data_IF_475304637336
#
_entry.id   IF_475304637336
#
_cell.length_a   1.000
_cell.length_b   1.000
_cell.length_c   1.000
_cell.angle_alpha   90.00
_cell.angle_beta   90.00
_cell.angle_gamma   90.00
#
_symmetry.space_group_name_H-M   'P 1'
#
loop_
_entity.id
_entity.type
_entity.pdbx_description
1 polymer ?
#
# COMPACT_ATOMS: atom_id res chain seq x y z
N UNK A 1 9.40 8.67 7.23
CA UNK A 1 10.31 9.45 6.22
C UNK A 1 9.30 10.23 5.89
N UNK A 2 9.23 11.40 7.12
CA UNK A 2 7.88 12.90 6.27
C UNK A 2 9.06 13.97 5.57
N UNK A 3 10.70 13.96 5.32
CA UNK A 3 11.23 14.72 4.77
C UNK A 3 10.31 16.10 4.95
N UNK A 4 10.45 17.48 4.22
CA UNK A 4 10.03 18.36 4.66
C UNK A 4 8.44 18.86 5.62
N UNK A 5 7.79 17.67 5.26
CA UNK A 5 6.39 17.63 6.12
C UNK A 5 5.21 18.12 5.28
N UNK A 6 4.74 18.10 3.87
CA UNK A 6 4.76 18.06 2.97
C UNK A 6 3.01 17.42 3.37
N UNK A 7 3.56 16.18 3.14
CA UNK A 7 2.15 14.66 4.05
C UNK A 7 1.60 15.57 5.30
N UNK A 8 2.76 15.29 6.02
CA UNK A 8 2.21 15.92 7.14
C UNK A 8 1.12 17.24 7.11
N UNK A 9 0.87 18.12 6.50
CA UNK A 9 0.14 19.34 6.31
C UNK A 9 -1.55 18.81 5.48
N UNK A 10 -0.72 17.95 4.58
CA UNK A 10 -2.03 17.40 3.83
C UNK A 10 -2.90 16.47 4.89
N UNK A 11 -2.56 15.55 5.84
CA UNK A 11 -2.85 15.01 6.71
C UNK A 11 -3.78 16.07 7.90
N UNK A 12 -3.04 16.96 8.11
CA UNK A 12 -3.39 17.82 9.14
C UNK A 12 -4.64 18.55 8.80
N UNK A 13 -5.44 18.57 7.76
CA UNK A 13 -6.31 19.02 6.91
C UNK A 13 -7.52 17.86 7.32
N UNK A 14 -7.08 17.00 7.36
CA UNK A 14 -8.09 15.83 7.90
C UNK A 14 -8.39 15.28 9.42
N UNK A 15 -6.92 16.00 10.18
CA UNK A 15 -7.00 15.85 11.45
C UNK A 15 -6.44 17.12 12.43
N UNK A 16 -7.49 17.74 12.82
CA UNK A 16 -6.72 18.98 13.45
C UNK A 16 -6.80 18.77 15.03
N UNK A 17 -6.61 17.66 15.66
CA UNK A 17 -6.50 17.62 17.12
C UNK A 17 -5.47 17.48 17.34
N UNK A 18 -4.71 17.96 18.32
CA UNK A 18 -3.50 18.38 18.79
C UNK A 18 -2.94 17.08 18.95
N UNK A 19 -1.50 17.03 17.96
CA UNK A 19 -0.78 15.93 18.09
C UNK A 19 -1.54 14.90 16.90
N UNK A 20 -2.35 15.35 16.69
CA UNK A 20 -3.31 14.12 15.90
C UNK A 20 -2.79 13.69 14.56
N UNK A 21 -1.35 14.06 13.93
CA UNK A 21 -0.90 13.78 13.06
C UNK A 21 0.48 13.60 14.06
N UNK A 22 0.90 12.40 13.73
CA UNK A 22 2.00 11.75 14.37
C UNK A 22 3.43 11.89 12.86
N UNK A 23 4.74 13.13 12.94
CA UNK A 23 5.73 12.54 11.75
C UNK A 23 7.20 11.94 12.58
N UNK A 24 7.60 11.01 11.78
CA UNK A 24 8.91 10.50 11.72
C UNK A 24 9.32 10.85 10.82
N UNK A 25 10.71 11.13 10.97
CA UNK A 25 12.14 11.42 10.31
C UNK A 25 12.99 11.02 10.97
N UNK A 26 14.57 10.23 10.05
CA UNK A 26 15.95 10.02 10.47
C UNK A 26 16.48 11.05 10.64
N UNK A 27 16.57 12.02 9.71
CA UNK A 27 17.34 13.24 9.32
C UNK A 27 17.22 14.45 10.31
N UNK A 28 17.91 14.96 10.80
CA UNK A 28 17.64 16.37 11.51
C UNK A 28 17.32 17.51 10.72
N UNK A 29 17.76 17.42 9.63
CA UNK A 29 17.62 18.76 8.68
C UNK A 29 16.01 18.45 8.10
N UNK A 30 15.73 17.16 7.51
CA UNK A 30 14.34 17.19 7.12
C UNK A 30 13.50 17.43 8.29
N UNK A 31 13.72 16.85 9.76
CA UNK A 31 12.92 17.64 10.59
C UNK A 31 13.03 19.41 10.70
N UNK A 32 14.10 19.67 10.83
CA UNK A 32 14.04 21.18 10.66
C UNK A 32 13.28 22.26 9.59
N UNK A 33 13.54 21.84 8.54
CA UNK A 33 12.83 22.03 7.25
C UNK A 33 11.19 22.04 7.28
N UNK A 34 10.98 20.63 8.41
CA UNK A 34 9.31 20.40 8.32
C UNK A 34 8.89 21.91 9.50
N UNK A 35 9.77 21.90 10.23
CA UNK A 35 9.71 23.05 10.95
C UNK A 35 9.41 24.14 10.99
N UNK A 36 10.61 24.75 9.70
CA UNK A 36 10.39 26.08 9.14
C UNK A 36 9.05 26.11 8.14
N UNK A 37 8.80 25.37 7.50
CA UNK A 37 7.31 24.98 6.67
C UNK A 37 6.19 24.85 7.32
N UNK A 38 6.10 24.83 8.56
CA UNK A 38 5.24 24.26 9.23
C UNK A 38 4.64 26.26 10.14
N UNK A 39 5.59 26.54 9.97
CA UNK A 39 5.67 28.23 10.36
C UNK A 39 4.69 29.21 9.59
N UNK A 40 5.70 28.56 7.89
CA UNK A 40 5.18 29.04 6.66
C UNK A 40 3.50 29.03 6.74
N UNK A 41 3.08 27.61 6.58
CA UNK A 41 2.14 26.86 6.16
C UNK A 41 1.22 27.49 7.40
N UNK A 42 1.25 28.18 8.54
CA UNK A 42 0.47 28.61 9.47
C UNK A 42 0.10 29.85 9.32
N UNK A 43 0.87 30.68 8.51
CA UNK A 43 0.96 32.02 8.61
C UNK A 43 -0.03 32.19 6.59
N UNK A 44 0.33 31.00 6.23
CA UNK A 44 -0.93 31.40 4.99
C UNK A 44 -2.23 30.42 4.79
N UNK A 45 -2.40 29.61 5.86
CA UNK A 45 -3.86 28.57 5.83
C UNK A 45 -3.94 28.96 7.84
N UNK A 46 -5.40 29.80 7.63
CA UNK A 46 -5.77 30.00 8.93
C UNK A 46 -6.50 28.77 9.19
N UNK A 47 -6.53 27.62 8.62
CA UNK A 47 -7.12 26.09 9.50
C UNK A 47 -5.80 25.52 9.76
N UNK A 48 -4.46 25.60 9.44
CA UNK A 48 -3.72 24.63 9.83
C UNK A 48 -3.16 25.31 11.58
N UNK A 49 -2.73 24.51 12.17
CA UNK A 49 -1.35 24.83 12.93
C UNK A 49 -0.51 23.30 13.20
N UNK A 50 0.53 23.91 13.94
CA UNK A 50 1.74 23.15 13.91
C UNK A 50 1.31 22.04 15.30
N UNK A 51 0.36 22.83 15.86
CA UNK A 51 0.41 22.06 17.13
C UNK A 51 -0.87 20.83 16.51
N UNK A 52 -1.10 20.53 15.75
CA UNK A 52 -1.61 18.86 14.72
C UNK A 52 -0.95 18.49 14.74
N UNK A 53 0.60 18.37 14.75
CA UNK A 53 1.79 17.73 14.10
C UNK A 53 2.41 17.61 15.41
N UNK A 54 2.89 16.37 15.77
CA UNK A 54 3.94 15.31 16.51
C UNK A 54 5.29 15.04 15.81
N UNK A 55 6.17 15.95 15.92
CA UNK A 55 7.15 15.17 15.17
C UNK A 55 8.18 14.80 15.97
N UNK A 56 8.56 13.41 15.46
CA UNK A 56 9.62 13.05 16.14
C UNK A 56 10.68 12.13 15.44
N UNK A 57 11.89 12.27 15.53
CA UNK A 57 13.08 11.84 15.27
C UNK A 57 12.84 10.50 15.57
N UNK A 58 12.89 9.50 14.30
CA UNK A 58 12.58 7.68 14.42
C UNK A 58 13.16 7.58 13.22
N UNK A 59 13.30 6.12 13.17
CA UNK A 59 13.55 4.87 12.52
C UNK A 59 12.15 4.48 11.98
N UNK A 60 11.71 3.52 10.95
CA UNK A 60 11.15 3.13 10.52
C UNK A 60 11.39 1.69 10.91
N UNK A 61 12.69 0.87 11.42
CA UNK A 61 13.24 -0.41 11.78
C UNK A 61 12.22 0.19 13.38
N UNK A 62 12.13 1.02 13.96
CA UNK A 62 11.98 0.88 15.36
C UNK A 62 11.41 2.04 15.61
N UNK A 63 10.24 1.79 15.52
CA UNK A 63 9.13 3.34 15.43
C UNK A 63 9.08 3.84 16.81
N UNK A 64 9.41 5.02 17.59
CA UNK A 64 8.82 5.52 18.65
C UNK A 64 7.80 6.16 18.61
N UNK A 65 7.02 4.68 18.75
CA UNK A 65 5.14 4.95 18.61
C UNK A 65 4.86 3.53 19.47
N UNK A 66 3.94 3.76 20.02
CA UNK A 66 3.16 2.46 20.94
C UNK A 66 2.38 1.82 20.21
N UNK A 67 2.17 0.19 20.34
CA UNK A 67 1.36 -0.55 20.35
C UNK A 67 -0.01 -0.34 19.95
N UNK A 68 -0.76 -0.65 18.71
CA UNK A 68 -1.94 -0.64 18.20
C UNK A 68 -2.36 0.67 18.64
N UNK A 69 -1.55 1.72 18.43
CA UNK A 69 -1.97 3.24 18.85
C UNK A 69 -2.60 4.47 17.54
N UNK A 70 -2.19 3.55 16.22
CA UNK A 70 -2.52 4.78 15.15
C UNK A 70 -3.59 3.77 14.44
N UNK A 71 -4.86 4.54 13.87
CA UNK A 71 -5.76 4.18 12.99
C UNK A 71 -5.47 4.16 11.62
N UNK A 72 -4.22 5.33 11.11
CA UNK A 72 -3.86 5.09 9.34
C UNK A 72 -2.53 5.15 9.90
N UNK A 73 -1.52 4.78 9.06
CA UNK A 73 -0.34 4.70 8.73
C UNK A 73 -0.03 5.01 7.25
N UNK A 74 0.93 6.04 6.95
CA UNK A 74 1.15 6.06 5.46
C UNK A 74 2.52 6.83 5.38
N UNK A 75 2.50 5.97 3.90
CA UNK A 75 4.56 6.00 3.52
C UNK A 75 4.17 6.12 2.12
N UNK A 76 5.44 6.80 1.30
CA UNK A 76 5.12 7.09 0.11
C UNK A 76 7.00 6.46 -0.02
N UNK A 77 6.82 5.48 -0.96
CA UNK A 77 8.91 5.48 -1.92
C UNK A 77 9.64 4.73 -0.74
N UNK A 78 9.34 4.56 0.54
CA UNK A 78 10.07 4.46 1.57
C UNK A 78 10.71 2.72 1.20
N UNK A 79 9.83 2.09 1.29
CA UNK A 79 9.95 0.72 1.15
C UNK A 79 11.35 0.12 0.25
N UNK A 80 11.10 0.99 -0.78
CA UNK A 80 11.95 0.72 -2.01
C UNK A 80 13.43 0.67 -1.69
N UNK A 81 13.73 1.70 -0.57
CA UNK A 81 15.38 1.65 -0.37
C UNK A 81 15.68 0.75 0.23
N UNK A 82 15.28 -0.22 1.27
CA UNK A 82 15.57 -0.97 2.32
C UNK A 82 15.65 -2.10 1.50
N UNK A 83 16.88 -2.91 2.24
CA UNK A 83 17.20 -4.34 1.95
C UNK A 83 16.10 -5.49 2.58
N UNK A 84 16.12 -6.04 1.90
CA UNK A 84 15.01 -7.50 2.22
C UNK A 84 15.08 -7.38 4.00
N UNK A 85 15.98 -7.68 4.86
CA UNK A 85 15.83 -7.98 5.99
C UNK A 85 15.26 -6.45 6.96
N UNK A 86 15.41 -5.77 6.34
CA UNK A 86 14.97 -4.25 6.70
C UNK A 86 13.32 -3.85 6.39
N UNK A 87 13.45 -3.86 5.30
CA UNK A 87 12.09 -4.13 5.00
C UNK A 87 10.92 -4.76 5.64
N UNK A 88 11.28 -6.21 5.82
CA UNK A 88 10.79 -7.23 6.81
C UNK A 88 10.13 -6.40 8.06
N UNK A 89 11.39 -5.67 8.68
CA UNK A 89 11.40 -4.96 10.34
C UNK A 89 10.29 -3.90 9.86
N UNK A 90 10.36 -2.90 9.43
CA UNK A 90 9.83 -1.64 8.82
C UNK A 90 8.30 -2.29 8.73
N UNK A 91 7.90 -3.57 8.11
CA UNK A 91 6.77 -3.70 7.87
C UNK A 91 5.95 -4.61 9.09
N UNK A 92 6.97 -4.96 9.97
CA UNK A 92 6.52 -5.70 11.32
C UNK A 92 6.39 -4.32 12.36
N UNK A 93 7.31 -3.32 12.24
CA UNK A 93 6.55 -1.66 12.80
C UNK A 93 5.76 -1.25 12.52
N UNK A 94 5.46 -1.51 11.32
CA UNK A 94 3.88 -0.48 10.69
C UNK A 94 2.94 -1.64 11.60
N UNK A 95 2.81 -3.08 10.98
CA UNK A 95 1.58 -3.51 11.93
C UNK A 95 1.72 -3.46 13.34
N UNK A 96 2.74 -3.55 14.03
CA UNK A 96 2.82 -3.35 15.80
C UNK A 96 2.15 -1.94 16.10
N UNK A 97 1.91 -1.02 15.45
CA UNK A 97 1.90 0.36 15.79
C UNK A 97 0.58 0.44 15.53
N UNK A 98 0.21 0.30 14.54
CA UNK A 98 -1.71 0.15 13.93
C UNK A 98 -2.55 -0.62 14.96
N UNK A 99 -3.88 0.24 15.08
CA UNK A 99 -4.74 -0.91 15.85
C UNK A 99 -4.97 -1.66 15.19
N UNK A 100 -6.19 -2.70 15.78
CA UNK A 100 -7.35 -3.60 14.71
C UNK A 100 -7.88 -3.01 13.86
N UNK A 101 -7.78 -3.24 12.65
CA UNK A 101 -8.23 -2.83 11.32
C UNK A 101 -7.73 -1.53 11.03
N UNK A 102 -6.69 -1.14 11.57
CA UNK A 102 -5.91 -0.03 11.05
C UNK A 102 -5.14 -0.10 9.66
N UNK A 103 -5.12 0.91 9.37
CA UNK A 103 -4.52 0.84 7.76
C UNK A 103 -3.36 1.47 7.22
N UNK A 104 -2.64 0.37 6.78
CA UNK A 104 -1.32 1.62 6.11
C UNK A 104 -1.70 1.53 4.63
N UNK A 105 -1.67 2.71 4.12
CA UNK A 105 -1.65 3.37 3.09
C UNK A 105 -0.16 3.52 2.15
N UNK A 106 0.31 3.30 1.19
CA UNK A 106 1.15 3.44 0.65
C UNK A 106 0.97 3.48 -1.26
N UNK A 107 1.92 4.18 -1.54
CA UNK A 107 2.07 4.04 -2.84
C UNK A 107 4.13 3.97 -3.32
N UNK A 108 4.26 2.56 -3.61
CA UNK A 108 5.58 1.82 -3.57
C UNK A 108 5.69 1.82 -5.78
N UNK A 109 6.92 1.85 -6.27
CA UNK A 109 7.26 1.63 -7.26
C UNK A 109 6.96 -0.29 -7.01
N UNK A 110 6.77 -0.92 -8.22
CA UNK A 110 6.81 -2.38 -8.54
C UNK A 110 7.64 -2.70 -9.42
N UNK A 111 8.11 -3.87 -9.46
CA UNK A 111 8.90 -4.13 -11.44
C UNK A 111 8.77 -5.78 -11.80
N UNK A 112 8.07 -5.83 -12.20
CA UNK A 112 7.72 -7.39 -12.57
C UNK A 112 8.77 -8.62 -13.30
N UNK A 113 10.14 -7.61 -13.93
CA UNK A 113 11.02 -8.09 -14.65
C UNK A 113 11.93 -8.38 -13.86
N UNK A 114 12.86 -9.15 -13.99
CA UNK A 114 13.78 -9.70 -13.07
C UNK A 114 14.83 -8.48 -13.31
N UNK A 115 15.41 -7.46 -12.11
CA UNK A 115 16.92 -6.80 -12.56
C UNK A 115 18.08 -7.56 -11.59
N UNK A 116 19.07 -6.56 -12.76
CA UNK A 116 20.60 -7.89 -12.26
C UNK A 116 20.77 -7.44 -11.31
N UNK A 117 22.06 -7.78 -10.96
CA UNK A 117 22.88 -7.87 -9.74
C UNK A 117 23.24 -6.49 -9.69
N UNK A 118 23.69 -5.87 -10.80
CA UNK A 118 24.34 -4.66 -10.87
C UNK A 118 22.94 -3.28 -10.44
N UNK A 119 22.34 -3.34 -11.24
CA UNK A 119 21.24 -2.55 -11.27
C UNK A 119 20.40 -2.23 -9.58
N UNK A 120 20.37 -3.89 -9.23
CA UNK A 120 19.97 -4.28 -7.63
C UNK A 120 21.12 -3.51 -6.83
N UNK A 121 22.44 -3.57 -7.05
CA UNK A 121 23.43 -2.67 -6.06
C UNK A 121 24.01 -1.30 -6.57
N UNK A 122 22.76 -0.87 -7.46
CA UNK A 122 23.27 0.54 -7.76
C UNK A 122 22.92 1.88 -6.66
N UNK A 123 23.49 2.02 -5.50
CA UNK A 123 23.11 3.19 -4.13
C UNK A 123 22.37 4.46 -4.98
N UNK A 124 22.29 4.82 -5.92
CA UNK A 124 21.77 6.33 -6.44
C UNK A 124 20.25 5.67 -7.04
N UNK A 125 20.50 4.02 -7.82
CA UNK A 125 19.06 3.88 -8.35
C UNK A 125 18.12 3.66 -6.54
N UNK A 126 18.83 3.46 -5.67
CA UNK A 126 17.86 2.85 -4.59
C UNK A 126 17.63 3.69 -3.70
N UNK A 127 18.28 4.58 -3.54
CA UNK A 127 18.11 6.30 -3.34
C UNK A 127 16.73 6.56 -4.12
N UNK A 128 16.97 6.33 -5.25
CA UNK A 128 15.59 6.72 -6.37
C UNK A 128 14.70 5.96 -6.18
N UNK A 129 14.35 4.92 -5.31
CA UNK A 129 13.30 4.00 -5.21
C UNK A 129 12.85 3.06 -6.80
N UNK A 130 14.10 3.15 -7.09
CA UNK A 130 13.73 2.38 -8.67
C UNK A 130 14.23 0.66 -8.64
N UNK A 131 15.64 0.58 -7.99
CA UNK A 131 16.33 -0.77 -7.98
C UNK A 131 15.92 -1.79 -6.88
N UNK A 132 14.86 -1.08 -5.35
CA UNK A 132 14.31 -1.76 -4.58
C UNK A 132 13.57 -2.88 -5.52
N UNK A 133 12.42 -2.26 -6.36
CA UNK A 133 11.51 -2.63 -6.96
C UNK A 133 11.09 -4.25 -6.97
N UNK A 134 10.12 -4.40 -6.31
CA UNK A 134 9.96 -6.35 -5.86
C UNK A 134 8.55 -6.60 -7.21
N UNK A 135 8.45 -7.43 -7.39
CA UNK A 135 7.32 -7.93 -8.38
C UNK A 135 5.87 -7.51 -7.36
N UNK A 136 5.04 -7.38 -7.53
CA UNK A 136 3.48 -7.14 -6.80
C UNK A 136 3.35 -8.54 -5.68
N UNK A 137 3.46 -9.14 -6.42
CA UNK A 137 2.71 -10.67 -5.63
C UNK A 137 4.03 -11.17 -4.81
N UNK A 138 5.66 -10.86 -4.24
CA UNK A 138 6.29 -10.85 -3.99
C UNK A 138 5.74 -9.31 -2.21
N UNK A 139 5.73 -8.33 -3.13
CA UNK A 139 5.51 -7.24 -2.28
C UNK A 139 4.26 -7.74 -1.25
N UNK A 140 2.74 -7.98 -2.02
CA UNK A 140 1.99 -8.43 -1.28
C UNK A 140 2.32 -9.52 -0.44
N UNK A 141 3.29 -10.53 -0.32
CA UNK A 141 3.34 -12.06 0.24
C UNK A 141 4.26 -10.90 1.65
N UNK A 142 5.07 -10.08 0.88
CA UNK A 142 5.84 -9.11 2.70
C UNK A 142 4.83 -8.61 3.71
N UNK A 143 3.51 -8.17 2.71
CA UNK A 143 2.69 -7.43 4.02
C UNK A 143 1.74 -8.62 4.38
N UNK A 144 1.51 -9.86 3.99
CA UNK A 144 0.64 -10.59 4.30
C UNK A 144 1.28 -11.43 5.60
N UNK A 145 2.70 -11.73 5.41
CA UNK A 145 3.85 -12.69 5.88
C UNK A 145 3.83 -11.83 7.56
N UNK A 146 3.34 -10.69 7.59
CA UNK A 146 3.68 -9.53 8.79
C UNK A 146 2.19 -9.80 9.52
N UNK A 147 1.26 -9.85 8.78
CA UNK A 147 0.16 -10.40 9.48
C UNK A 147 -1.32 -9.69 8.98
N UNK A 148 -1.23 -8.80 7.95
CA UNK A 148 -2.14 -8.45 7.25
C UNK A 148 -3.15 -8.95 6.61
N UNK A 149 -4.15 -9.23 6.97
CA UNK A 149 -4.89 -10.27 6.74
C UNK A 149 -5.78 -9.70 5.22
N UNK A 150 -6.53 -8.68 4.82
CA UNK A 150 -6.54 -7.51 4.10
C UNK A 150 -5.96 -6.72 3.13
N UNK A 151 -5.48 -7.20 1.42
CA UNK A 151 -4.56 -6.23 0.76
C UNK A 151 -5.10 -5.62 -0.40
N UNK A 152 -5.61 -4.43 -0.80
CA UNK A 152 -6.38 -3.80 -1.55
C UNK A 152 -5.44 -3.31 -2.69
N UNK A 153 -4.98 -3.63 -3.62
CA UNK A 153 -4.23 -2.64 -4.47
C UNK A 153 -5.44 -1.38 -5.16
N UNK A 154 -5.33 -0.89 -4.77
CA UNK A 154 -6.22 0.56 -5.46
C UNK A 154 -5.66 1.29 -6.90
N UNK A 155 -4.50 1.73 -7.33
CA UNK A 155 -4.06 1.80 -8.64
C UNK A 155 -2.99 0.71 -9.20
N UNK A 156 -2.84 0.51 -10.13
CA UNK A 156 -1.11 0.28 -10.85
C UNK A 156 -0.95 1.66 -12.13
N UNK A 157 -0.11 2.25 -12.06
CA UNK A 157 0.35 3.40 -12.96
C UNK A 157 1.87 3.50 -13.85
N UNK A 158 2.15 3.35 -15.19
CA UNK A 158 3.23 3.47 -15.26
C UNK A 158 3.91 4.48 -15.15
N UNK A 159 5.16 4.05 -14.01
CA UNK A 159 6.49 5.00 -13.39
C UNK A 159 7.34 5.40 -14.11
N UNK A 160 8.71 4.43 -14.38
CA UNK A 160 9.55 4.52 -15.14
C UNK A 160 10.19 3.90 -16.13
N UNK A 161 10.99 3.80 -16.97
CA UNK A 161 11.66 2.79 -17.64
C UNK A 161 13.24 3.01 -17.06
N UNK A 162 13.71 1.88 -17.35
CA UNK A 162 15.79 1.47 -17.41
C UNK A 162 15.51 1.35 -18.63
N UNK A 163 16.45 2.18 -19.44
CA UNK A 163 16.79 1.82 -20.89
C UNK A 163 18.34 1.12 -20.65
N UNK A 164 18.42 0.06 -21.89
CA UNK A 164 19.58 0.20 -21.96
C UNK A 164 20.67 1.01 -22.54
N UNK A 165 20.10 2.16 -22.81
CA UNK A 165 21.07 3.54 -23.53
C UNK A 165 21.54 3.94 -22.29
N UNK A 166 20.83 3.94 -20.94
CA UNK A 166 21.30 4.77 -20.02
C UNK A 166 21.88 3.92 -19.24
N UNK A 167 21.02 3.09 -18.68
CA UNK A 167 21.85 1.96 -17.86
C UNK A 167 22.05 0.55 -17.62
N UNK A 168 23.09 -0.11 -16.60
CA UNK A 168 23.33 -1.48 -17.08
C UNK A 168 22.30 -2.63 -17.32
N UNK A 169 21.82 -2.57 -18.34
CA UNK A 169 20.78 -3.59 -18.77
C UNK A 169 20.98 -4.15 -20.31
N UNK A 170 20.42 -5.14 -20.42
CA UNK A 170 20.08 -5.48 -22.23
C UNK A 170 19.12 -5.68 -22.48
N UNK A 171 17.47 -5.37 -21.97
CA UNK A 171 16.53 -5.11 -21.89
C UNK A 171 16.09 -3.89 -21.52
N UNK A 172 14.68 -3.27 -21.76
CA UNK A 172 13.43 -1.71 -21.33
C UNK A 172 13.03 -2.57 -20.00
N UNK A 173 13.33 -2.07 -19.12
CA UNK A 173 13.03 -2.58 -17.48
C UNK A 173 11.52 -1.44 -17.53
N UNK A 174 10.76 -2.19 -17.57
CA UNK A 174 9.01 -1.15 -17.06
C UNK A 174 9.09 -1.61 -15.61
N UNK A 175 8.95 -0.37 -14.97
CA UNK A 175 8.80 -0.28 -13.28
C UNK A 175 7.28 0.79 -13.06
N UNK A 176 6.36 -0.01 -12.73
CA UNK A 176 4.97 0.87 -12.48
C UNK A 176 5.12 1.43 -10.89
N UNK A 177 4.39 2.23 -10.62
CA UNK A 177 4.04 2.30 -9.22
C UNK A 177 2.14 1.68 -9.07
N UNK A 178 2.34 1.29 -7.37
CA UNK A 178 1.39 0.49 -7.13
C UNK A 178 0.81 1.54 -6.09
N UNK A 179 -0.61 1.70 -5.84
CA UNK A 179 -1.39 2.29 -4.37
C UNK A 179 -2.17 1.18 -3.85
N UNK A 180 -1.53 1.27 -2.31
CA UNK A 180 -1.79 -0.04 -1.62
C UNK A 180 -2.10 0.14 -0.73
N UNK A 181 -3.53 -0.44 -0.04
CA UNK A 181 -4.03 -0.38 1.63
C UNK A 181 -4.17 -1.73 2.25
N UNK A 182 -3.21 -1.73 2.90
CA UNK A 182 -3.03 -2.85 3.79
C UNK A 182 -3.51 -2.93 5.54
N UNK A 183 -4.53 -3.77 5.54
CA UNK A 183 -5.50 -3.72 6.78
C UNK A 183 -5.12 -4.42 7.32
N UNK A 184 -4.73 -4.10 9.01
CA UNK A 184 -4.51 -5.22 10.08
C UNK A 184 -6.26 -6.01 10.08
N UNK A 185 -6.63 -6.60 9.79
CA UNK A 185 -7.73 -7.51 9.77
C UNK A 185 -7.25 -8.80 10.35
N UNK A 186 -8.14 -9.40 10.92
CA UNK A 186 -7.56 -10.96 11.21
C UNK A 186 -6.72 -12.15 10.05
N UNK A 187 -5.90 -12.75 10.01
CA UNK A 187 -6.19 -13.43 8.98
C UNK A 187 -6.56 -14.20 8.50
N UNK A 188 -7.85 -14.99 7.45
CA UNK A 188 -8.78 -15.54 7.68
C UNK A 188 -7.75 -17.16 7.21
N UNK A 189 -8.42 -18.00 8.20
CA UNK A 189 -8.02 -19.22 7.92
C UNK A 189 -7.47 -20.08 6.53
N UNK A 190 -8.15 -19.57 5.69
CA UNK A 190 -7.74 -19.93 4.00
C UNK A 190 -6.73 -19.07 3.46
N UNK A 191 -6.13 -18.22 4.16
CA UNK A 191 -5.10 -17.21 3.53
C UNK A 191 -5.81 -15.66 3.67
N UNK A 192 -5.01 -14.78 2.98
CA UNK A 192 -5.20 -13.35 3.03
C UNK A 192 -6.17 -12.87 1.83
N UNK A 193 -6.83 -11.98 2.26
CA UNK A 193 -8.03 -11.38 1.13
C UNK A 193 -7.38 -10.25 0.24
N UNK A 194 -6.78 -10.62 -0.64
CA UNK A 194 -6.56 -9.70 -1.75
C UNK A 194 -6.86 -9.67 -2.72
N UNK A 195 -7.32 -8.30 -2.72
CA UNK A 195 -8.34 -7.44 -3.68
C UNK A 195 -7.44 -6.81 -5.13
N UNK A 196 -7.35 -7.56 -5.91
CA UNK A 196 -6.57 -6.77 -6.96
C UNK A 196 -7.62 -6.20 -8.23
N UNK A 197 -8.93 -6.32 -7.52
CA UNK A 197 -9.81 -5.52 -8.20
C UNK A 197 -10.62 -6.47 -9.49
N UNK A 198 -10.69 -7.96 -9.30
CA UNK A 198 -11.50 -8.77 -9.48
C UNK A 198 -13.00 -8.25 -9.43
N UNK A 199 -13.72 -9.00 -10.09
CA UNK A 199 -15.17 -9.35 -9.95
C UNK A 199 -15.91 -10.46 -10.69
N UNK A 200 -16.79 -11.03 -9.94
CA UNK A 200 -17.58 -12.13 -10.54
C UNK A 200 -19.01 -11.40 -10.45
N UNK A 201 -19.43 -12.26 -11.71
CA UNK A 201 -20.76 -11.83 -12.36
C UNK A 201 -21.57 -13.08 -12.56
N UNK A 202 -22.64 -13.92 -11.86
CA UNK A 202 -23.68 -14.52 -11.62
C UNK A 202 -24.40 -14.09 -13.09
N UNK A 203 -25.05 -14.76 -13.77
CA UNK A 203 -25.71 -14.97 -14.71
C UNK A 203 -26.76 -16.07 -14.82
N UNK A 204 -26.67 -17.39 -14.06
CA UNK A 204 -27.70 -17.94 -14.32
C UNK A 204 -29.14 -18.02 -13.88
N UNK A 205 -29.82 -19.06 -13.88
CA UNK A 205 -31.34 -19.02 -13.58
C UNK A 205 -32.24 -18.53 -12.61
N UNK A 206 -31.65 -18.48 -11.79
CA UNK A 206 -32.24 -18.19 -10.04
C UNK A 206 -31.48 -16.46 -10.46
N UNK A 207 -32.58 -15.80 -9.16
CA UNK A 207 -32.24 -14.94 -8.67
C UNK A 207 -30.73 -14.40 -8.07
N UNK A 208 -30.45 -15.57 -7.57
CA UNK A 208 -29.27 -14.85 -7.14
C UNK A 208 -28.07 -17.10 -7.12
N UNK A 209 -26.53 -16.34 -7.05
CA UNK A 209 -26.30 -17.81 -5.99
C UNK A 209 -25.76 -17.13 -4.92
N UNK A 210 -25.75 -18.07 -4.26
CA UNK A 210 -25.06 -18.40 -2.52
C UNK A 210 -23.97 -19.24 -3.13
N UNK A 211 -22.92 -18.59 -2.26
CA UNK A 211 -21.43 -19.96 -2.05
C UNK A 211 -21.72 -20.79 -1.21
N UNK A 212 -22.12 -20.10 0.11
CA UNK A 212 -22.29 -20.66 1.09
C UNK A 212 -21.12 -20.40 2.11
N UNK A 213 -20.12 -20.01 1.20
CA UNK A 213 -18.80 -18.97 2.33
C UNK A 213 -19.07 -17.59 2.22
N UNK A 214 -20.19 -17.02 2.46
CA UNK A 214 -20.44 -15.28 2.70
C UNK A 214 -20.49 -14.68 1.73
N UNK A 215 -20.39 -15.42 0.14
CA UNK A 215 -20.77 -14.45 -1.01
C UNK A 215 -21.80 -14.51 -1.57
N UNK A 216 -22.39 -13.79 -1.30
CA UNK A 216 -24.13 -14.01 -2.86
C UNK A 216 -23.96 -12.52 -3.94
N UNK A 217 -24.17 -13.56 -5.23
CA UNK A 217 -24.31 -13.11 -6.37
C UNK A 217 -25.49 -13.12 -6.81
N UNK A 218 -25.72 -11.40 -7.25
CA UNK A 218 -27.31 -11.16 -7.56
C UNK A 218 -27.06 -11.56 -9.26
N UNK A 219 -28.09 -12.15 -9.88
CA UNK A 219 -28.15 -11.99 -11.02
C UNK A 219 -27.87 -10.85 -11.63
N UNK A 220 -26.89 -10.57 -12.86
CA UNK A 220 -26.11 -9.93 -13.55
C UNK A 220 -25.84 -8.89 -12.89
N UNK A 221 -25.32 -8.81 -11.55
CA UNK A 221 -24.78 -7.62 -11.01
C UNK A 221 -23.24 -7.58 -10.57
N UNK A 222 -22.43 -6.86 -10.54
CA UNK A 222 -20.65 -7.08 -10.31
C UNK A 222 -20.98 -7.24 -8.99
N UNK A 223 -20.31 -8.63 -8.67
CA UNK A 223 -19.53 -8.51 -7.15
C UNK A 223 -17.61 -8.02 -6.76
N UNK A 224 -17.24 -7.18 -6.52
CA UNK A 224 -16.25 -7.12 -6.20
C UNK A 224 -15.51 -7.99 -5.16
N UNK A 225 -14.59 -8.91 -5.39
CA UNK A 225 -14.35 -10.13 -4.69
C UNK A 225 -12.49 -10.24 -4.57
N UNK A 226 -12.30 -10.68 -3.59
CA UNK A 226 -10.54 -11.19 -3.69
C UNK A 226 -10.42 -12.30 -4.72
N UNK A 227 -8.85 -12.60 -4.65
CA UNK A 227 -8.05 -13.14 -5.29
C UNK A 227 -8.84 -14.73 -5.39
N UNK A 228 -8.54 -15.20 -3.87
CA UNK A 228 -8.86 -15.99 -3.24
C UNK A 228 -10.04 -16.83 -3.59
N UNK A 229 -11.34 -15.97 -3.62
CA UNK A 229 -12.35 -16.58 -3.78
C UNK A 229 -12.98 -16.37 -5.38
N UNK A 230 -12.22 -15.63 -6.25
CA UNK A 230 -12.31 -15.63 -7.41
C UNK A 230 -11.62 -16.99 -7.93
N UNK A 231 -10.21 -17.78 -7.18
CA UNK A 231 -10.02 -19.32 -7.11
C UNK A 231 -11.11 -20.23 -6.73
N UNK A 232 -11.99 -20.15 -5.47
CA UNK A 232 -12.93 -20.75 -4.89
C UNK A 232 -13.85 -20.87 -6.27
N UNK A 233 -14.55 -19.56 -6.69
CA UNK A 233 -15.45 -19.63 -7.84
C UNK A 233 -15.28 -20.59 -8.67
N UNK A 234 -14.25 -20.00 -9.33
CA UNK A 234 -13.73 -20.62 -10.61
C UNK A 234 -13.49 -22.22 -10.30
N UNK A 235 -13.33 -22.82 -9.44
CA UNK A 235 -13.19 -24.44 -9.07
C UNK A 235 -14.35 -24.93 -8.84
N UNK A 236 -15.42 -24.23 -8.59
CA UNK A 236 -17.08 -24.81 -9.09
C UNK A 236 -17.58 -26.14 -10.22
N UNK A 237 -16.49 -25.05 -11.39
CA UNK A 237 -16.83 -25.50 -13.37
C UNK A 237 -17.49 -25.01 -13.27
N UNK A 238 -18.68 -23.51 -12.86
CA UNK A 238 -19.90 -23.29 -13.53
C UNK A 238 -19.69 -22.01 -14.73
N UNK A 239 -20.70 -23.00 -15.50
CA UNK A 239 -20.76 -22.02 -17.15
C UNK A 239 -21.69 -20.52 -16.59
N UNK A 240 -22.01 -20.45 -15.89
CA UNK A 240 -22.88 -19.59 -15.37
C UNK A 240 -22.31 -18.28 -14.03
N UNK A 241 -21.00 -18.33 -14.12
CA UNK A 241 -20.60 -17.40 -13.32
C UNK A 241 -19.07 -16.71 -14.19
N UNK A 242 -19.36 -15.86 -14.06
CA UNK A 242 -18.17 -14.71 -15.31
C UNK A 242 -16.87 -14.20 -14.03
N UNK A 243 -16.04 -14.41 -14.33
CA UNK A 243 -14.89 -13.62 -13.34
C UNK A 243 -13.41 -12.91 -14.25
N UNK A 244 -13.44 -11.39 -14.06
CA UNK A 244 -12.81 -11.05 -14.52
C UNK A 244 -11.54 -11.26 -14.36
N UNK A 245 -10.71 -10.50 -15.29
CA UNK A 245 -9.43 -10.57 -14.92
C UNK A 245 -9.08 -9.25 -14.10
N UNK A 246 -7.76 -9.43 -13.29
CA UNK A 246 -7.44 -7.95 -12.43
C UNK A 246 -7.41 -6.63 -12.92
N UNK A 247 -7.73 -6.35 -12.35
CA UNK A 247 -7.92 -4.17 -12.61
C UNK A 247 -6.71 -3.95 -12.19
N UNK A 248 -6.08 -4.05 -11.03
CA UNK A 248 -5.25 -3.57 -10.14
C UNK A 248 -5.62 -2.06 -9.78
N UNK A 249 -7.03 -2.25 -9.94
CA UNK A 249 -8.18 -1.12 -8.98
C UNK A 249 -9.34 -1.66 -8.44
N UNK A 250 -8.89 -1.40 -6.92
CA UNK A 250 -10.02 -1.93 -6.35
C UNK A 250 -10.40 -0.23 -5.46
N UNK A 251 -11.58 0.13 -4.94
CA UNK A 251 -12.24 1.27 -4.85
C UNK A 251 -13.28 0.73 -3.53
N UNK A 252 -12.85 -0.50 -2.76
CA UNK A 252 -13.86 -0.85 -1.96
C UNK A 252 -15.48 -1.52 -2.40
N UNK A 253 -15.36 -1.56 -3.52
CA UNK A 253 -16.34 -3.04 -3.94
C UNK A 253 -17.84 -2.59 -4.16
N UNK A 254 -18.84 -2.91 -5.23
CA UNK A 254 -19.74 -2.04 -5.37
C UNK A 254 -20.06 -1.50 -6.55
N UNK A 255 -21.26 -1.05 -7.29
CA UNK A 255 -21.33 -0.71 -8.62
C UNK A 255 -21.69 0.97 -8.13
N UNK A 256 -22.16 0.73 -6.99
CA UNK A 256 -22.63 2.35 -6.55
C UNK A 256 -22.03 3.00 -5.27
#
# INVERSE_FOLDING_TARGET
GVGGGMELLQFSYFNREKGGVIGIDVVDEMLEASRKNFIEAETQNPWFKSEFVDLRKGDALNLPVEDNSIDVAAQNCLFNIFKEADLKKAIAEMYRVLKPHGRLVMSDPTCEQPMNNNLRNDERLRALCLSGSLPINEYVKMLTDAGFGTIEIRARKPYRILSPKDYDTNELIYIESIEVAAIKDPMPADGPCVFTGKAAIYFGENDFFDDNAGHILLKNQPLAICDKTAGALAKLNRDDIFISKSTYHYDGGGCC
#
